data_IF_998873618876
#
_entry.id   IF_998873618876
#
_cell.length_a   1.000
_cell.length_b   1.000
_cell.length_c   1.000
_cell.angle_alpha   90.00
_cell.angle_beta   90.00
_cell.angle_gamma   90.00
#
_symmetry.space_group_name_H-M   'P 1'
#
loop_
_entity.id
_entity.type
_entity.pdbx_description
1 polymer ?
2 water ?
#
# COMPACT_ATOMS: atom_id res chain seq x y z
N UNK A 1 -4.48 -1.77 -6.97
CA UNK A 1 -3.91 -3.11 -6.77
C UNK A 1 -2.55 -3.15 -6.03
N UNK A 2 -2.32 -2.20 -5.13
CA UNK A 2 -1.15 -2.23 -4.25
C UNK A 2 -1.17 -3.48 -3.35
N UNK A 3 -2.39 -3.81 -2.92
CA UNK A 3 -2.59 -4.98 -2.09
C UNK A 3 -2.04 -6.25 -2.73
N UNK A 4 -1.88 -6.30 -4.02
CA UNK A 4 -1.36 -7.46 -4.60
C UNK A 4 0.12 -7.62 -4.43
N UNK A 5 0.85 -6.56 -4.56
CA UNK A 5 2.26 -6.56 -4.26
C UNK A 5 2.52 -6.96 -2.85
N UNK A 6 1.71 -6.45 -1.99
CA UNK A 6 1.78 -6.68 -0.60
C UNK A 6 1.50 -8.10 -0.25
N UNK A 7 0.37 -8.63 -0.70
CA UNK A 7 0.01 -10.03 -0.53
C UNK A 7 1.08 -11.02 -1.01
N UNK A 8 1.67 -10.74 -2.16
CA UNK A 8 2.72 -11.61 -2.67
C UNK A 8 3.98 -11.55 -1.79
N UNK A 9 4.38 -10.35 -1.41
CA UNK A 9 5.61 -10.21 -0.62
C UNK A 9 5.44 -10.84 0.78
N UNK A 10 4.32 -10.54 1.42
CA UNK A 10 4.00 -11.13 2.72
C UNK A 10 3.95 -12.67 2.65
N UNK A 11 3.29 -13.21 1.61
CA UNK A 11 3.24 -14.66 1.40
C UNK A 11 4.64 -15.24 1.24
N UNK A 12 5.47 -14.60 0.42
CA UNK A 12 6.81 -15.12 0.18
C UNK A 12 7.65 -15.14 1.47
N UNK A 13 7.75 -13.98 2.11
CA UNK A 13 8.59 -13.89 3.30
C UNK A 13 8.08 -14.66 4.52
N UNK A 14 6.78 -14.92 4.59
CA UNK A 14 6.26 -15.70 5.71
C UNK A 14 6.74 -17.16 5.63
N UNK A 15 7.04 -17.66 4.46
CA UNK A 15 7.39 -19.03 4.27
C UNK A 15 6.29 -20.03 4.50
N UNK A 16 5.06 -19.58 4.47
CA UNK A 16 3.95 -20.30 4.94
C UNK A 16 3.18 -21.10 3.91
N UNK A 17 3.38 -20.80 2.64
CA UNK A 17 2.61 -21.32 1.56
C UNK A 17 3.41 -22.27 0.75
N UNK A 18 2.86 -23.46 0.59
CA UNK A 18 3.44 -24.53 -0.21
C UNK A 18 3.75 -24.06 -1.65
N UNK A 19 5.01 -24.16 -2.05
CA UNK A 19 5.46 -23.82 -3.39
C UNK A 19 5.74 -22.33 -3.68
N UNK A 20 5.68 -21.52 -2.62
CA UNK A 20 5.75 -20.07 -2.76
C UNK A 20 7.03 -19.54 -2.08
N UNK A 21 8.07 -19.35 -2.88
CA UNK A 21 9.34 -18.86 -2.36
C UNK A 21 10.13 -18.02 -3.36
N UNK A 22 11.19 -17.37 -2.87
CA UNK A 22 12.08 -16.61 -3.72
C UNK A 22 13.10 -17.53 -4.33
N UNK A 23 13.55 -17.21 -5.54
CA UNK A 23 14.67 -17.89 -6.17
C UNK A 23 15.83 -16.90 -6.25
N UNK A 24 15.48 -15.61 -6.38
CA UNK A 24 16.44 -14.53 -6.33
C UNK A 24 15.78 -13.32 -5.66
N UNK A 25 16.08 -13.11 -4.38
CA UNK A 25 15.47 -12.03 -3.62
C UNK A 25 15.85 -10.65 -4.16
N UNK A 26 17.09 -10.49 -4.62
CA UNK A 26 17.51 -9.21 -5.17
C UNK A 26 16.81 -8.94 -6.48
N UNK A 27 16.81 -9.91 -7.39
CA UNK A 27 16.13 -9.74 -8.67
C UNK A 27 14.60 -9.83 -8.55
N UNK A 28 14.11 -10.12 -7.35
CA UNK A 28 12.66 -10.33 -7.13
C UNK A 28 12.07 -11.47 -7.98
N UNK A 29 12.79 -12.60 -8.07
CA UNK A 29 12.27 -13.75 -8.81
C UNK A 29 11.68 -14.76 -7.81
N UNK A 30 10.40 -15.11 -8.02
CA UNK A 30 9.70 -15.96 -7.05
C UNK A 30 8.89 -17.06 -7.73
N UNK A 31 8.28 -17.95 -6.94
CA UNK A 31 7.46 -19.03 -7.47
C UNK A 31 6.05 -19.09 -6.85
N UNK A 32 5.10 -19.59 -7.65
CA UNK A 32 3.76 -19.95 -7.17
C UNK A 32 3.49 -21.38 -7.70
N UNK A 33 2.55 -22.14 -7.11
CA UNK A 33 2.45 -23.51 -7.66
C UNK A 33 1.86 -23.56 -9.09
N UNK A 34 2.29 -24.53 -9.88
CA UNK A 34 1.72 -24.74 -11.21
C UNK A 34 0.33 -25.37 -11.11
N UNK A 35 -0.45 -25.29 -12.19
CA UNK A 35 -1.79 -25.89 -12.18
C UNK A 35 -1.62 -27.39 -12.16
N UNK A 36 -0.52 -27.79 -12.78
CA UNK A 36 -0.33 -29.10 -13.31
C UNK A 36 0.29 -30.11 -12.35
N UNK A 37 1.61 -30.09 -12.16
CA UNK A 37 2.29 -31.23 -11.51
C UNK A 37 2.24 -31.15 -9.97
N UNK A 38 1.16 -31.62 -9.37
CA UNK A 38 0.94 -31.29 -7.96
C UNK A 38 1.46 -32.30 -6.93
N UNK A 39 2.01 -31.77 -5.83
CA UNK A 39 2.36 -32.57 -4.65
C UNK A 39 1.40 -32.20 -3.53
N UNK A 40 1.00 -33.23 -2.77
CA UNK A 40 0.25 -33.04 -1.54
C UNK A 40 0.96 -32.02 -0.63
N UNK A 42 2.28 -30.45 2.75
CA UNK A 42 2.74 -30.82 4.10
C UNK A 42 1.88 -30.20 5.21
N UNK A 43 2.08 -30.65 6.46
CA UNK A 43 1.30 -30.20 7.61
C UNK A 43 1.40 -28.68 7.91
N UNK A 44 2.63 -28.16 7.92
CA UNK A 44 2.85 -26.77 8.28
C UNK A 44 2.31 -25.70 7.33
N UNK A 45 2.12 -26.05 6.06
CA UNK A 45 1.84 -25.06 5.01
C UNK A 45 0.35 -24.82 4.72
N UNK A 46 0.04 -23.64 4.17
CA UNK A 46 -1.33 -23.29 3.75
C UNK A 46 -1.47 -23.19 2.23
N UNK A 47 -2.70 -23.25 1.75
CA UNK A 47 -3.00 -23.17 0.31
C UNK A 47 -2.88 -21.72 -0.20
N UNK A 48 -1.89 -21.47 -1.05
CA UNK A 48 -1.65 -20.12 -1.56
C UNK A 48 -2.84 -19.48 -2.28
N UNK A 49 -3.44 -20.21 -3.21
CA UNK A 49 -4.50 -19.66 -4.07
C UNK A 49 -5.81 -19.48 -3.33
N UNK A 50 -6.09 -20.40 -2.42
CA UNK A 50 -7.17 -20.23 -1.46
C UNK A 50 -7.03 -18.89 -0.70
N UNK A 51 -5.88 -18.72 -0.06
CA UNK A 51 -5.56 -17.46 0.61
C UNK A 51 -5.70 -16.22 -0.31
N UNK A 52 -5.29 -16.36 -1.58
CA UNK A 52 -5.40 -15.30 -2.58
C UNK A 52 -6.84 -14.88 -2.80
N UNK A 53 -7.70 -15.87 -2.95
CA UNK A 53 -9.11 -15.63 -3.18
C UNK A 53 -9.74 -14.95 -1.97
N UNK A 54 -9.39 -15.42 -0.77
CA UNK A 54 -9.81 -14.77 0.47
C UNK A 54 -9.42 -13.27 0.50
N UNK A 55 -8.13 -13.02 0.31
CA UNK A 55 -7.63 -11.65 0.20
C UNK A 55 -8.41 -10.82 -0.83
N UNK A 56 -8.79 -11.45 -1.94
CA UNK A 56 -9.59 -10.74 -2.94
C UNK A 56 -10.96 -10.36 -2.39
N UNK A 57 -11.56 -11.24 -1.58
CA UNK A 57 -12.82 -10.89 -0.89
C UNK A 57 -12.66 -9.70 0.05
N UNK A 58 -11.59 -9.72 0.85
CA UNK A 58 -11.25 -8.57 1.71
C UNK A 58 -11.23 -7.22 0.98
N UNK A 59 -10.84 -7.18 -0.28
CA UNK A 59 -10.90 -5.91 -1.02
C UNK A 59 -12.14 -5.78 -1.87
N UNK A 60 -13.22 -6.43 -1.43
CA UNK A 60 -14.53 -6.25 -2.06
C UNK A 60 -14.64 -6.64 -3.53
N UNK A 61 -13.75 -7.53 -3.97
CA UNK A 61 -13.80 -8.01 -5.36
C UNK A 61 -14.88 -9.09 -5.54
N UNK A 62 -15.53 -9.11 -6.71
CA UNK A 62 -16.59 -10.08 -6.97
C UNK A 62 -16.05 -11.50 -6.99
N UNK A 63 -16.83 -12.47 -6.53
CA UNK A 63 -16.42 -13.87 -6.62
C UNK A 63 -16.05 -14.23 -8.06
N UNK A 64 -15.03 -15.08 -8.21
CA UNK A 64 -14.60 -15.52 -9.54
C UNK A 64 -15.64 -16.48 -10.14
N UNK A 65 -15.87 -16.40 -11.46
CA UNK A 65 -16.85 -17.22 -12.19
C UNK A 65 -16.62 -18.70 -11.92
N UNK A 66 -17.60 -19.56 -12.16
CA UNK A 66 -17.40 -20.99 -11.95
C UNK A 66 -16.43 -21.58 -12.98
N UNK A 67 -16.19 -20.85 -14.07
CA UNK A 67 -15.26 -21.30 -15.11
C UNK A 67 -13.80 -20.95 -14.79
N UNK A 68 -13.55 -20.41 -13.61
CA UNK A 68 -12.22 -19.91 -13.27
C UNK A 68 -11.67 -20.51 -11.98
N UNK A 69 -10.34 -20.47 -11.85
CA UNK A 69 -9.70 -20.88 -10.61
C UNK A 69 -8.86 -19.73 -10.10
N UNK A 70 -8.60 -19.75 -8.80
CA UNK A 70 -7.67 -18.83 -8.18
C UNK A 70 -6.35 -18.73 -8.92
N UNK A 71 -5.82 -19.85 -9.43
CA UNK A 71 -4.55 -19.83 -10.16
C UNK A 71 -4.64 -18.96 -11.43
N UNK A 72 -5.69 -19.17 -12.22
CA UNK A 72 -5.91 -18.39 -13.43
C UNK A 72 -6.01 -16.91 -13.14
N UNK A 73 -6.87 -16.60 -12.18
CA UNK A 73 -7.13 -15.23 -11.73
C UNK A 73 -5.87 -14.54 -11.23
N UNK A 74 -5.12 -15.23 -10.38
CA UNK A 74 -3.84 -14.72 -9.91
C UNK A 74 -2.94 -14.32 -11.08
N UNK A 75 -2.76 -15.22 -12.06
CA UNK A 75 -1.86 -14.93 -13.17
C UNK A 75 -2.31 -13.71 -13.95
N UNK A 76 -3.61 -13.68 -14.20
CA UNK A 76 -4.28 -12.63 -14.97
C UNK A 76 -4.13 -11.27 -14.31
N UNK A 77 -4.33 -11.24 -13.00
CA UNK A 77 -4.29 -10.00 -12.25
C UNK A 77 -2.85 -9.50 -12.11
N UNK A 78 -1.90 -10.42 -11.93
CA UNK A 78 -0.51 -10.04 -12.02
C UNK A 78 -0.23 -9.37 -13.36
N UNK A 79 -0.80 -9.91 -14.43
CA UNK A 79 -0.54 -9.36 -15.77
C UNK A 79 -1.20 -8.00 -16.05
N UNK A 80 -2.50 -7.91 -15.85
CA UNK A 80 -3.25 -6.68 -16.10
C UNK A 80 -2.77 -5.54 -15.20
N UNK A 81 -2.27 -5.85 -14.04
CA UNK A 81 -1.77 -4.85 -13.15
C UNK A 81 -0.33 -4.62 -13.31
N UNK A 82 0.27 -5.30 -14.26
CA UNK A 82 1.69 -5.29 -14.52
C UNK A 82 2.55 -5.27 -13.30
N UNK A 83 2.38 -6.28 -12.47
CA UNK A 83 3.04 -6.34 -11.21
C UNK A 83 4.05 -7.44 -11.15
N UNK A 84 4.13 -8.21 -12.19
CA UNK A 84 5.15 -9.26 -12.38
C UNK A 84 4.97 -9.79 -13.79
N UNK A 85 5.96 -10.47 -14.33
CA UNK A 85 5.86 -10.98 -15.69
C UNK A 85 6.61 -12.31 -15.78
N UNK A 86 6.46 -13.03 -16.89
CA UNK A 86 7.22 -14.28 -17.03
C UNK A 86 8.17 -14.32 -18.24
N UNK A 87 9.36 -14.90 -18.04
CA UNK A 87 10.27 -15.21 -19.14
C UNK A 87 10.59 -16.69 -19.10
N UNK A 88 11.00 -17.25 -20.24
CA UNK A 88 11.48 -18.61 -20.25
C UNK A 88 12.73 -18.65 -19.38
N UNK A 89 12.79 -19.63 -18.47
CA UNK A 89 11.75 -20.65 -18.31
C UNK A 89 10.56 -20.17 -17.46
N UNK A 90 9.34 -20.50 -17.89
CA UNK A 90 8.11 -20.10 -17.21
C UNK A 90 7.92 -20.95 -15.99
N UNK A 91 8.63 -22.07 -15.92
CA UNK A 91 8.49 -23.03 -14.84
C UNK A 91 9.84 -23.56 -14.33
N UNK A 92 9.79 -24.12 -13.13
CA UNK A 92 10.94 -24.75 -12.50
C UNK A 92 10.31 -25.83 -11.63
N UNK A 93 11.08 -26.84 -11.23
CA UNK A 93 10.51 -27.93 -10.43
C UNK A 93 11.12 -28.00 -9.05
N UNK A 94 10.32 -28.43 -8.08
CA UNK A 94 10.80 -28.81 -6.76
C UNK A 94 10.32 -30.24 -6.52
N UNK A 95 11.21 -31.20 -6.73
CA UNK A 95 10.80 -32.59 -6.72
C UNK A 95 9.83 -32.87 -7.86
N UNK A 96 8.64 -33.35 -7.53
CA UNK A 96 7.61 -33.68 -8.51
C UNK A 96 6.91 -32.40 -9.00
N UNK A 98 5.47 -28.90 -10.18
CA UNK A 98 5.65 -27.76 -11.08
C UNK A 98 5.42 -26.44 -10.33
N UNK A 99 6.41 -25.56 -10.41
CA UNK A 99 6.30 -24.19 -9.94
C UNK A 99 6.30 -23.21 -11.11
N UNK A 100 5.35 -22.28 -11.13
CA UNK A 100 5.37 -21.16 -12.08
C UNK A 100 6.30 -20.07 -11.57
N UNK A 101 7.21 -19.66 -12.44
CA UNK A 101 8.30 -18.77 -12.09
C UNK A 101 7.97 -17.35 -12.55
N UNK A 102 8.11 -16.39 -11.65
CA UNK A 102 7.71 -15.01 -11.95
C UNK A 102 8.78 -13.99 -11.60
N UNK A 103 8.74 -12.85 -12.31
CA UNK A 103 9.65 -11.75 -12.06
C UNK A 103 8.85 -10.49 -11.73
N UNK A 105 7.78 -6.69 -11.17
CA UNK A 105 8.11 -5.47 -11.89
C UNK A 105 8.39 -4.26 -10.97
N UNK B 2 -13.10 14.27 3.53
CA UNK B 2 -14.07 14.36 4.62
C UNK B 2 -13.42 14.18 5.98
N UNK B 3 -13.04 12.96 6.25
CA UNK B 3 -12.29 12.67 7.43
C UNK B 3 -11.08 13.52 7.46
N UNK B 4 -10.62 14.01 6.34
CA UNK B 4 -9.33 14.69 6.27
C UNK B 4 -9.35 15.97 7.10
N UNK B 5 -10.41 16.75 6.94
CA UNK B 5 -10.62 18.00 7.68
C UNK B 5 -10.66 17.75 9.19
N UNK B 6 -11.50 16.82 9.61
CA UNK B 6 -11.56 16.43 11.03
C UNK B 6 -10.19 15.98 11.55
N UNK B 7 -9.44 15.23 10.76
CA UNK B 7 -8.12 14.77 11.19
C UNK B 7 -7.15 15.94 11.39
N UNK B 8 -7.18 16.89 10.45
CA UNK B 8 -6.27 18.02 10.53
C UNK B 8 -6.63 18.93 11.71
N UNK B 9 -7.92 19.20 11.90
CA UNK B 9 -8.39 20.06 12.99
C UNK B 9 -8.16 19.43 14.37
N UNK B 10 -8.44 18.13 14.49
CA UNK B 10 -8.16 17.44 15.74
C UNK B 10 -6.65 17.44 16.01
N UNK B 11 -5.85 17.21 14.97
CA UNK B 11 -4.39 17.30 15.09
C UNK B 11 -3.94 18.70 15.54
N UNK B 12 -4.57 19.73 15.00
CA UNK B 12 -4.17 21.10 15.29
C UNK B 12 -4.53 21.44 16.75
N UNK B 13 -5.82 21.29 17.06
CA UNK B 13 -6.36 21.67 18.36
C UNK B 13 -5.86 20.80 19.51
N UNK B 14 -5.45 19.55 19.24
CA UNK B 14 -4.89 18.69 20.29
C UNK B 14 -3.48 19.13 20.67
N UNK B 15 -2.79 19.84 19.79
CA UNK B 15 -1.42 20.24 20.06
C UNK B 15 -0.44 19.09 20.26
N UNK B 16 -0.81 17.87 19.85
CA UNK B 16 0.05 16.69 20.09
C UNK B 16 1.23 16.55 19.11
N UNK B 17 1.04 17.00 17.88
CA UNK B 17 2.05 16.73 16.85
C UNK B 17 3.01 17.90 16.70
N UNK B 18 4.29 17.56 16.72
CA UNK B 18 5.35 18.52 16.54
C UNK B 18 5.25 19.28 15.22
N UNK B 19 5.42 20.58 15.25
CA UNK B 19 5.28 21.42 14.09
C UNK B 19 3.95 21.68 13.45
N UNK B 20 2.87 21.38 14.14
CA UNK B 20 1.52 21.44 13.67
C UNK B 20 0.68 22.37 14.53
N UNK B 21 0.40 23.56 14.05
CA UNK B 21 -0.37 24.51 14.81
C UNK B 21 -1.04 25.57 14.01
N UNK B 22 -1.94 26.32 14.63
CA UNK B 22 -2.55 27.44 13.93
C UNK B 22 -1.60 28.62 13.91
N UNK B 23 -1.63 29.37 12.81
CA UNK B 23 -0.99 30.68 12.75
C UNK B 23 -2.10 31.73 12.93
N UNK B 24 -3.31 31.36 12.54
CA UNK B 24 -4.48 32.23 12.62
C UNK B 24 -5.74 31.35 12.63
N UNK B 25 -6.30 31.12 13.83
CA UNK B 25 -7.51 30.30 13.95
C UNK B 25 -8.72 30.93 13.24
N UNK B 26 -8.78 32.25 13.23
CA UNK B 26 -9.84 32.95 12.50
C UNK B 26 -9.73 32.62 11.02
N UNK B 27 -8.60 32.98 10.40
CA UNK B 27 -8.44 32.71 8.97
C UNK B 27 -8.16 31.24 8.65
N UNK B 28 -7.98 30.42 9.69
CA UNK B 28 -7.61 29.01 9.49
C UNK B 28 -6.33 28.89 8.64
N UNK B 29 -5.31 29.63 9.05
CA UNK B 29 -3.98 29.46 8.52
C UNK B 29 -3.25 28.59 9.53
N UNK B 30 -2.64 27.53 9.06
CA UNK B 30 -1.92 26.56 9.89
C UNK B 30 -0.54 26.10 9.32
N UNK B 31 0.25 25.44 10.16
CA UNK B 31 1.47 24.80 9.80
C UNK B 31 1.49 23.29 9.89
N UNK B 32 2.32 22.65 9.09
CA UNK B 32 2.64 21.24 9.22
C UNK B 32 4.14 21.14 9.03
N UNK B 33 4.80 20.07 9.40
CA UNK B 33 6.26 20.06 9.13
C UNK B 33 6.59 19.95 7.65
N UNK B 34 7.67 20.60 7.21
CA UNK B 34 8.21 20.42 5.86
C UNK B 34 9.33 19.39 5.85
N UNK B 35 9.96 19.16 4.69
CA UNK B 35 10.98 18.10 4.56
C UNK B 35 12.24 18.28 5.42
N UNK B 45 5.62 14.56 21.89
CA UNK B 45 5.00 14.87 20.61
C UNK B 45 4.93 13.66 19.66
N UNK B 46 3.86 13.61 18.84
CA UNK B 46 3.66 12.55 17.85
C UNK B 46 4.07 12.98 16.43
N UNK B 47 4.63 12.06 15.64
CA UNK B 47 4.93 12.36 14.23
C UNK B 47 3.66 12.53 13.41
N UNK B 48 3.46 13.72 12.86
CA UNK B 48 2.23 14.04 12.13
C UNK B 48 1.91 13.18 10.89
N UNK B 49 2.88 13.00 9.98
CA UNK B 49 2.61 12.28 8.72
C UNK B 49 2.39 10.78 8.95
N UNK B 50 3.09 10.24 9.95
CA UNK B 50 2.89 8.89 10.45
C UNK B 50 1.42 8.68 10.85
N UNK B 51 0.93 9.58 11.70
CA UNK B 51 -0.45 9.50 12.17
C UNK B 51 -1.40 9.66 10.98
N UNK B 52 -1.03 10.54 10.06
CA UNK B 52 -1.83 10.79 8.88
C UNK B 52 -2.01 9.55 8.01
N UNK B 53 -0.91 8.85 7.72
CA UNK B 53 -0.97 7.64 6.91
C UNK B 53 -1.71 6.51 7.63
N UNK B 54 -1.54 6.44 8.96
CA UNK B 54 -2.31 5.46 9.74
C UNK B 54 -3.81 5.76 9.70
N UNK B 55 -4.13 7.05 9.61
CA UNK B 55 -5.52 7.47 9.57
C UNK B 55 -6.14 7.14 8.21
N UNK B 56 -5.42 7.50 7.14
CA UNK B 56 -5.74 7.08 5.78
C UNK B 56 -6.03 5.60 5.75
N UNK B 57 -5.19 4.83 6.42
CA UNK B 57 -5.33 3.38 6.46
C UNK B 57 -6.55 2.88 7.24
N UNK B 58 -6.89 3.52 8.36
CA UNK B 58 -8.12 3.14 9.10
C UNK B 58 -9.38 3.29 8.26
N UNK B 59 -9.35 4.17 7.27
CA UNK B 59 -10.50 4.36 6.40
C UNK B 59 -10.42 3.47 5.16
N UNK B 60 -9.52 2.49 5.20
CA UNK B 60 -9.37 1.54 4.11
C UNK B 60 -8.85 2.06 2.78
N UNK B 61 -8.18 3.21 2.78
CA UNK B 61 -7.52 3.71 1.57
C UNK B 61 -6.24 2.90 1.33
N UNK B 62 -5.90 2.67 0.05
CA UNK B 62 -4.77 1.81 -0.31
C UNK B 62 -3.42 2.41 0.07
N UNK B 63 -2.42 1.55 0.26
CA UNK B 63 -1.08 2.03 0.57
C UNK B 63 -0.58 2.99 -0.49
N UNK B 64 0.09 4.04 -0.06
CA UNK B 64 0.68 4.98 -1.02
C UNK B 64 1.76 4.23 -1.81
N UNK B 65 2.01 4.65 -3.06
CA UNK B 65 3.12 4.12 -3.87
C UNK B 65 4.41 4.00 -3.08
N UNK B 66 5.22 2.98 -3.42
CA UNK B 66 6.42 2.62 -2.70
C UNK B 66 7.33 3.81 -2.47
N UNK B 67 7.45 4.68 -3.47
CA UNK B 67 8.39 5.81 -3.41
C UNK B 67 7.76 7.16 -3.05
N UNK B 68 6.51 7.16 -2.64
CA UNK B 68 5.85 8.38 -2.18
C UNK B 68 5.99 8.50 -0.65
N UNK B 69 6.01 9.73 -0.12
CA UNK B 69 6.10 9.92 1.33
C UNK B 69 4.77 10.37 1.90
N UNK B 70 4.61 10.28 3.22
CA UNK B 70 3.40 10.78 3.85
C UNK B 70 3.19 12.27 3.60
N UNK B 71 4.28 13.06 3.61
CA UNK B 71 4.19 14.52 3.39
C UNK B 71 3.61 14.83 2.00
N UNK B 72 4.17 14.15 0.99
CA UNK B 72 3.72 14.34 -0.37
C UNK B 72 2.26 13.97 -0.56
N UNK B 73 1.93 12.77 -0.12
CA UNK B 73 0.56 12.28 -0.17
C UNK B 73 -0.39 13.27 0.51
N UNK B 74 0.03 13.80 1.66
CA UNK B 74 -0.75 14.79 2.42
C UNK B 74 -1.09 16.01 1.58
N UNK B 75 -0.07 16.62 0.97
CA UNK B 75 -0.29 17.80 0.13
C UNK B 75 -1.22 17.49 -1.04
N UNK B 76 -0.92 16.39 -1.74
CA UNK B 76 -1.69 15.99 -2.92
C UNK B 76 -3.16 15.86 -2.57
N UNK B 77 -3.41 15.15 -1.48
CA UNK B 77 -4.78 14.93 -0.99
C UNK B 77 -5.45 16.27 -0.64
N UNK B 78 -4.74 17.15 0.07
CA UNK B 78 -5.27 18.48 0.36
C UNK B 78 -5.67 19.28 -0.91
N UNK B 79 -4.89 19.13 -1.98
CA UNK B 79 -5.17 19.81 -3.24
C UNK B 79 -6.35 19.20 -4.00
N UNK B 80 -6.27 17.91 -4.25
CA UNK B 80 -7.29 17.22 -5.04
C UNK B 80 -8.67 17.26 -4.36
N UNK B 81 -8.70 17.28 -3.02
CA UNK B 81 -9.96 17.44 -2.28
C UNK B 81 -10.32 18.93 -2.14
N UNK B 82 -9.37 19.80 -2.46
CA UNK B 82 -9.56 21.23 -2.26
C UNK B 82 -10.00 21.60 -0.83
N UNK B 83 -9.32 21.01 0.15
CA UNK B 83 -9.62 21.32 1.54
C UNK B 83 -8.66 22.39 2.09
N UNK B 84 -7.56 22.61 1.37
CA UNK B 84 -6.56 23.60 1.78
C UNK B 84 -5.78 24.05 0.57
N UNK B 85 -5.17 25.23 0.65
CA UNK B 85 -4.31 25.73 -0.43
C UNK B 85 -3.06 26.43 0.12
N UNK B 86 -2.08 26.70 -0.75
CA UNK B 86 -0.87 27.40 -0.35
C UNK B 86 -0.62 28.65 -1.20
N UNK B 87 -0.23 29.73 -0.53
CA UNK B 87 0.21 30.95 -1.18
C UNK B 87 1.54 31.30 -0.57
N UNK B 88 2.22 32.29 -1.15
CA UNK B 88 3.49 32.74 -0.58
C UNK B 88 3.25 33.53 0.70
N UNK B 89 4.07 33.27 1.74
CA UNK B 89 5.14 32.27 1.76
C UNK B 89 4.61 30.83 1.86
N UNK B 90 5.24 29.90 1.15
CA UNK B 90 4.94 28.48 1.22
C UNK B 90 5.51 27.86 2.48
N UNK B 91 6.56 28.48 3.03
CA UNK B 91 7.16 27.99 4.26
C UNK B 91 7.41 29.09 5.28
N UNK B 92 7.48 28.68 6.55
CA UNK B 92 7.84 29.56 7.65
C UNK B 92 8.84 28.75 8.49
N UNK B 93 9.59 29.40 9.39
CA UNK B 93 10.56 28.68 10.23
C UNK B 93 10.27 28.81 11.71
N UNK B 94 10.44 27.74 12.44
CA UNK B 94 10.36 27.80 13.87
C UNK B 94 11.72 27.39 14.25
N UNK B 95 12.54 28.35 14.61
CA UNK B 95 13.93 28.08 14.78
C UNK B 95 14.59 27.66 13.49
N UNK B 96 15.04 26.44 13.46
CA UNK B 96 15.77 25.94 12.32
C UNK B 96 14.96 24.84 11.59
N UNK B 98 11.86 23.69 9.32
CA UNK B 98 10.99 24.25 8.32
C UNK B 98 9.53 23.82 8.47
N UNK B 99 8.58 24.72 8.32
CA UNK B 99 7.16 24.41 8.40
C UNK B 99 6.47 24.83 7.12
N UNK B 100 5.60 23.97 6.58
CA UNK B 100 4.73 24.34 5.47
C UNK B 100 3.45 25.02 5.93
N UNK B 101 3.19 26.16 5.30
CA UNK B 101 2.07 27.02 5.67
C UNK B 101 0.88 26.71 4.76
N UNK B 102 -0.30 26.51 5.36
CA UNK B 102 -1.51 26.13 4.62
C UNK B 102 -2.69 26.97 5.05
N UNK B 103 -3.65 27.14 4.14
CA UNK B 103 -4.86 27.91 4.39
C UNK B 103 -6.06 27.04 4.06
N UNK B 105 -9.78 25.89 3.07
CA UNK B 105 -10.84 26.44 2.23
C UNK B 105 -12.15 26.31 3.02
N UNK B 106 -13.14 27.17 2.72
CA UNK B 106 -14.44 27.03 3.41
C UNK B 106 -15.19 25.74 3.06
#
# INVERSE_FOLDING_TARGET
SEWLTDFIIDALDSGRFWGVGWLDEQKRIFTVPGRNRRERXPEGFDDFYEAFLEERRRHGLPEIPETETGLGCFGRLLRTANRARQERPFTIYKGKXKLNRWIXTPRP
SEWLTDFIIDALDSGRFWGVGWLDEQKRIFTVPGRNRRERXPEGFDDFYEAFLEERRRHGLPEIPETETGLGCFGRLLRTANRARQERPFTIYKGKXKLNRWIXTPRP
#
